data_IF_969378192004
#
_entry.id   IF_969378192004
#
_cell.length_a   1.000
_cell.length_b   1.000
_cell.length_c   1.000
_cell.angle_alpha   90.00
_cell.angle_beta   90.00
_cell.angle_gamma   90.00
#
_symmetry.space_group_name_H-M   'P 1'
#
loop_
_entity.id
_entity.type
_entity.pdbx_description
1 polymer ?
#
# COMPACT_ATOMS: atom_id res chain seq x y z
N UNK A 1 -6.95 -2.83 -27.66
CA UNK A 1 -6.82 -2.12 -29.27
C UNK A 1 -7.69 -2.13 -30.41
N UNK A 2 -8.51 -1.35 -30.50
CA UNK A 2 -10.05 -1.46 -31.40
C UNK A 2 -9.33 -1.40 -32.68
N UNK A 3 -9.40 -2.36 -33.52
CA UNK A 3 -9.10 -2.62 -35.09
C UNK A 3 -9.43 -1.76 -35.91
N UNK A 4 -11.18 -0.96 -35.98
CA UNK A 4 -11.77 -0.16 -36.96
C UNK A 4 -10.68 1.35 -36.17
N UNK A 5 -10.49 1.83 -34.98
CA UNK A 5 -10.06 2.93 -34.23
C UNK A 5 -9.03 2.99 -35.17
N UNK A 6 -7.86 2.09 -35.13
CA UNK A 6 -6.70 2.00 -35.30
C UNK A 6 -6.06 1.80 -37.01
N UNK A 7 -7.57 1.12 -37.84
CA UNK A 7 -7.44 0.98 -39.05
C UNK A 7 -7.61 2.83 -39.26
N UNK A 8 -8.87 3.31 -39.02
CA UNK A 8 -9.15 5.00 -39.18
C UNK A 8 -7.54 5.73 -39.00
N UNK A 9 -7.36 5.49 -37.24
CA UNK A 9 -5.75 6.37 -37.18
C UNK A 9 -4.67 6.49 -38.70
N UNK A 10 -4.35 5.06 -39.00
CA UNK A 10 -3.37 4.56 -39.80
C UNK A 10 -3.95 5.68 -41.29
N UNK A 11 -4.91 5.01 -41.74
CA UNK A 11 -5.62 6.15 -42.73
C UNK A 11 -5.76 7.50 -42.92
N UNK A 12 -5.91 7.77 -41.70
CA UNK A 12 -5.79 9.93 -41.53
C UNK A 12 -4.61 9.86 -41.69
N UNK A 13 -3.52 9.07 -40.90
CA UNK A 13 -2.22 9.83 -40.86
C UNK A 13 -1.51 9.71 -42.29
N UNK A 14 -1.86 8.76 -43.21
CA UNK A 14 -1.37 8.29 -44.52
C UNK A 14 -2.04 9.53 -44.86
N UNK A 15 -3.06 10.17 -45.22
CA UNK A 15 -3.71 11.00 -46.05
C UNK A 15 -3.01 12.65 -45.74
N UNK A 16 -2.76 12.84 -44.07
CA UNK A 16 -1.98 13.80 -43.63
C UNK A 16 -0.42 14.15 -44.10
N UNK A 17 0.34 12.91 -44.74
CA UNK A 17 1.33 12.78 -45.65
C UNK A 17 1.62 12.96 -47.08
N UNK A 18 0.05 13.04 -46.95
CA UNK A 18 -0.32 13.17 -48.80
C UNK A 18 0.13 11.82 -49.56
N UNK A 19 0.12 10.28 -48.77
CA UNK A 19 0.17 8.72 -49.47
C UNK A 19 -0.46 8.54 -50.05
N UNK A 20 -0.46 7.30 -51.11
CA UNK A 20 -1.22 6.68 -51.34
C UNK A 20 -1.19 5.26 -50.94
N UNK A 21 -1.94 4.26 -50.41
CA UNK A 21 -1.70 3.04 -50.16
C UNK A 21 -0.73 2.29 -50.52
N UNK A 22 -0.36 2.16 -52.38
CA UNK A 22 0.76 1.87 -52.33
C UNK A 22 1.79 2.52 -52.14
N UNK A 23 1.84 3.61 -52.41
CA UNK A 23 3.53 4.33 -51.65
C UNK A 23 3.53 4.00 -50.16
N UNK A 24 2.85 4.10 -49.33
CA UNK A 24 2.79 3.38 -47.88
C UNK A 24 3.23 1.84 -47.88
N UNK A 25 3.10 1.15 -48.26
CA UNK A 25 3.03 0.31 -48.71
C UNK A 25 4.37 -0.22 -49.01
N UNK A 26 4.98 0.46 -50.31
CA UNK A 26 6.37 0.56 -50.51
C UNK A 26 6.94 0.72 -49.71
N UNK A 27 6.97 1.94 -49.02
CA UNK A 27 8.01 2.31 -47.81
C UNK A 27 7.78 0.82 -46.48
N UNK A 28 7.01 0.29 -46.56
CA UNK A 28 6.78 -0.27 -45.43
C UNK A 28 7.58 -2.03 -45.65
N UNK A 29 7.68 -2.18 -47.12
CA UNK A 29 8.11 -3.44 -47.88
C UNK A 29 6.89 -4.32 -47.82
N UNK A 30 5.67 -4.17 -47.81
CA UNK A 30 4.56 -4.78 -47.64
C UNK A 30 3.43 -4.69 -49.13
N UNK A 31 2.17 -5.53 -49.01
CA UNK A 31 1.84 -5.27 -50.20
C UNK A 31 1.12 -4.25 -49.65
N UNK A 32 0.15 -3.61 -50.91
CA UNK A 32 -0.75 -2.49 -50.72
C UNK A 32 -2.08 -3.28 -50.06
N UNK A 33 -2.02 -4.24 -50.16
CA UNK A 33 -3.45 -5.42 -50.19
C UNK A 33 -3.17 -5.62 -48.32
N UNK A 34 -2.60 -5.37 -47.66
CA UNK A 34 -2.22 -5.50 -46.25
C UNK A 34 -2.52 -4.09 -45.79
N UNK A 35 -1.66 -2.83 -46.24
CA UNK A 35 -2.00 -1.44 -45.90
C UNK A 35 -3.78 -1.34 -45.94
N UNK A 36 -4.19 -1.65 -47.21
CA UNK A 36 -6.12 -2.00 -47.18
C UNK A 36 -6.63 -2.68 -46.36
N UNK A 37 -6.41 -3.94 -45.87
CA UNK A 37 -6.81 -4.69 -44.12
C UNK A 37 -6.68 -4.06 -43.34
N UNK A 38 -5.38 -3.30 -42.82
CA UNK A 38 -5.03 -2.67 -41.62
C UNK A 38 -6.10 -1.24 -41.60
N UNK A 39 -6.09 -0.69 -42.60
CA UNK A 39 -7.22 0.74 -42.81
C UNK A 39 -8.31 0.17 -42.65
N UNK A 40 -8.52 -0.66 -43.15
CA UNK A 40 -10.46 -1.53 -43.11
C UNK A 40 -11.03 -1.87 -41.46
N UNK A 41 -9.64 -2.03 -40.65
CA UNK A 41 -9.48 -2.77 -39.42
C UNK A 41 -9.82 -4.16 -39.47
N UNK A 42 -9.80 -4.75 -40.98
CA UNK A 42 -9.74 -6.25 -41.10
C UNK A 42 -7.89 -7.26 -40.55
N UNK A 43 -7.35 -6.84 -39.63
CA UNK A 43 -6.28 -7.01 -39.26
C UNK A 43 -4.94 -6.17 -38.60
N UNK A 44 -4.14 -6.28 -38.37
CA UNK A 44 -2.67 -5.50 -37.53
C UNK A 44 -1.40 -5.88 -38.13
N UNK A 45 -0.72 -5.01 -38.25
CA UNK A 45 0.59 -5.37 -38.50
C UNK A 45 1.31 -5.73 -37.76
N UNK A 46 2.46 -6.73 -38.38
CA UNK A 46 2.93 -7.48 -37.40
C UNK A 46 4.11 -6.40 -36.52
N UNK A 47 4.49 -7.27 -35.32
CA UNK A 47 5.42 -6.10 -34.77
C UNK A 47 6.28 -6.13 -35.34
N UNK A 48 7.37 -6.40 -36.33
CA UNK A 48 8.26 -5.93 -36.82
C UNK A 48 7.88 -4.94 -38.07
N UNK A 49 6.28 -4.59 -38.26
CA UNK A 49 6.08 -3.49 -39.13
C UNK A 49 5.54 -2.05 -38.31
N UNK A 50 5.74 -2.49 -36.80
CA UNK A 50 4.89 -1.27 -36.20
C UNK A 50 5.98 -0.50 -36.10
N UNK A 51 7.49 -0.26 -35.73
CA UNK A 51 8.72 0.55 -36.05
C UNK A 51 8.69 1.25 -37.22
N UNK A 52 8.39 0.40 -38.39
CA UNK A 52 8.77 1.37 -39.92
C UNK A 52 7.29 1.85 -39.91
N UNK A 53 6.04 1.77 -39.73
CA UNK A 53 5.13 2.17 -40.19
C UNK A 53 4.76 3.26 -38.86
N UNK A 54 4.99 3.47 -37.84
CA UNK A 54 5.73 4.98 -37.17
C UNK A 54 6.21 5.69 -38.09
N UNK A 55 7.68 5.46 -38.32
CA UNK A 55 8.80 5.99 -38.70
C UNK A 55 7.97 6.57 -39.85
N UNK A 56 6.90 5.99 -41.22
CA UNK A 56 6.83 6.28 -42.43
C UNK A 56 5.70 7.23 -42.22
N UNK A 57 5.10 7.44 -40.85
CA UNK A 57 3.94 8.15 -40.53
C UNK A 57 4.27 9.52 -39.70
N UNK A 58 5.79 9.84 -39.42
CA UNK A 58 6.59 10.53 -38.64
C UNK A 58 5.18 11.00 -37.29
N UNK A 59 5.16 9.77 -36.88
CA UNK A 59 4.33 9.40 -35.53
C UNK A 59 5.24 8.58 -34.35
N UNK A 60 4.82 8.70 -33.19
CA UNK A 60 5.58 7.29 -32.44
C UNK A 60 4.86 6.01 -32.22
N UNK A 61 6.19 5.51 -31.80
CA UNK A 61 5.02 4.22 -31.61
C UNK A 61 3.88 3.70 -30.82
N UNK A 62 4.34 4.91 -29.72
CA UNK A 62 2.62 5.09 -28.65
C UNK A 62 2.10 5.49 -29.18
N UNK A 63 1.46 6.07 -30.24
CA UNK A 63 0.85 6.93 -31.19
C UNK A 63 -0.11 5.59 -31.98
N UNK A 64 0.78 5.32 -32.44
CA UNK A 64 0.57 4.14 -32.77
C UNK A 64 -0.66 2.73 -32.64
N UNK A 65 -0.18 2.45 -31.09
CA UNK A 65 -0.60 1.57 -30.20
C UNK A 65 -1.99 2.00 -29.76
N UNK A 66 -1.79 3.60 -29.35
CA UNK A 66 -3.28 3.94 -28.52
C UNK A 66 -4.33 4.27 -29.66
N UNK A 67 -3.59 4.42 -31.15
CA UNK A 67 -4.85 5.15 -31.96
C UNK A 67 -4.80 6.24 -31.68
N UNK A 68 -4.83 7.29 -31.14
CA UNK A 68 -4.60 8.55 -31.06
C UNK A 68 -3.00 9.54 -30.87
N UNK A 69 -3.35 10.78 -31.60
CA UNK A 69 -2.14 11.57 -31.00
C UNK A 69 -1.82 12.06 -29.80
N UNK A 70 -0.45 11.77 -29.41
CA UNK A 70 -0.03 12.35 -28.32
C UNK A 70 0.26 13.59 -28.59
N UNK A 71 -1.10 14.76 -28.35
CA UNK A 71 -0.10 15.73 -27.91
C UNK A 71 0.91 16.28 -27.02
N UNK A 72 2.26 16.37 -27.84
CA UNK A 72 3.01 16.80 -27.07
C UNK A 72 2.66 18.28 -25.98
N UNK A 73 2.69 18.20 -24.86
CA UNK A 73 2.38 19.14 -24.30
C UNK A 73 3.33 20.58 -23.92
N UNK A 74 3.37 20.76 -24.71
CA UNK A 74 4.25 22.60 -24.76
C UNK A 74 4.72 22.36 -23.44
N UNK A 75 5.73 22.18 -23.28
CA UNK A 75 6.38 22.23 -21.55
C UNK A 75 6.89 23.90 -21.22
N UNK A 76 5.73 24.79 -21.25
CA UNK A 76 6.01 26.48 -20.85
C UNK A 76 6.55 26.55 -19.57
N UNK A 77 7.61 27.51 -19.24
CA UNK A 77 8.04 27.45 -18.29
C UNK A 77 6.90 27.26 -16.75
N UNK A 78 5.99 28.44 -17.31
CA UNK A 78 5.19 28.35 -15.91
C UNK A 78 4.52 27.22 -15.51
N UNK A 79 4.58 26.02 -16.76
CA UNK A 79 4.10 24.62 -16.12
C UNK A 79 5.00 23.62 -15.73
N UNK A 80 6.33 23.98 -15.91
CA UNK A 80 7.61 23.44 -15.36
C UNK A 80 7.19 23.78 -13.76
N UNK A 81 7.20 25.43 -13.59
CA UNK A 81 7.83 25.78 -12.37
C UNK A 81 6.16 25.16 -11.66
N UNK A 82 5.26 25.23 -11.88
CA UNK A 82 3.85 24.66 -11.12
C UNK A 82 3.98 23.35 -10.83
N UNK A 83 4.80 22.47 -11.84
CA UNK A 83 4.93 20.95 -11.52
C UNK A 83 6.44 20.84 -10.47
N UNK A 84 6.82 21.79 -10.44
CA UNK A 84 8.03 21.60 -9.76
C UNK A 84 7.65 21.74 -8.24
N UNK A 85 6.90 22.99 -8.02
CA UNK A 85 5.99 23.27 -6.67
C UNK A 85 4.66 22.16 -6.01
N UNK A 86 4.31 21.27 -6.93
CA UNK A 86 3.37 20.11 -6.77
C UNK A 86 4.51 18.70 -6.30
N UNK A 87 5.62 19.04 -7.03
CA UNK A 87 6.41 18.16 -6.34
C UNK A 87 7.22 18.42 -5.26
N UNK A 88 7.24 19.46 -5.02
CA UNK A 88 7.87 20.02 -3.71
C UNK A 88 6.88 19.98 -2.37
N UNK A 89 5.65 20.45 -2.79
CA UNK A 89 4.71 19.82 -1.90
C UNK A 89 4.34 18.71 -1.68
N UNK A 90 4.30 17.81 -2.18
CA UNK A 90 3.99 16.07 -2.31
C UNK A 90 5.52 16.17 -1.38
N UNK A 91 6.51 15.90 -1.74
CA UNK A 91 8.13 15.59 -1.09
C UNK A 91 7.73 16.45 0.33
N UNK A 92 7.18 17.54 0.77
CA UNK A 92 7.38 17.88 2.20
C UNK A 92 6.26 16.97 2.96
N UNK A 93 5.04 16.81 2.47
CA UNK A 93 3.92 15.23 2.69
C UNK A 93 4.52 14.45 3.28
N UNK A 94 5.02 13.57 2.25
CA UNK A 94 5.71 12.41 2.64
C UNK A 94 6.68 12.72 3.25
N UNK A 95 7.60 13.42 3.95
CA UNK A 95 8.84 14.09 4.72
C UNK A 95 8.16 14.14 6.56
N UNK A 96 6.68 15.06 5.91
CA UNK A 96 6.19 15.01 7.58
C UNK A 96 5.04 13.54 8.07
N UNK A 97 4.64 12.75 7.26
CA UNK A 97 3.91 11.42 6.98
C UNK A 97 5.62 10.20 7.87
N UNK A 98 6.53 10.56 7.05
CA UNK A 98 7.50 9.71 7.55
C UNK A 98 8.19 10.03 9.13
N UNK A 99 8.01 11.49 8.91
CA UNK A 99 8.72 12.07 10.64
C UNK A 99 7.55 11.19 11.59
N UNK A 100 5.83 10.90 11.15
CA UNK A 100 5.31 10.91 12.45
C UNK A 100 5.34 9.22 12.78
N UNK A 101 5.59 8.78 11.32
CA UNK A 101 6.25 7.37 11.65
C UNK A 101 7.53 6.79 12.51
N UNK A 102 8.54 7.76 12.66
CA UNK A 102 9.86 7.92 13.30
C UNK A 102 9.41 8.21 14.33
N UNK A 103 8.52 8.96 14.99
CA UNK A 103 8.38 9.50 15.94
C UNK A 103 7.14 8.44 16.61
N UNK A 104 6.53 7.70 16.21
CA UNK A 104 5.79 6.02 16.70
C UNK A 104 7.09 5.54 17.24
N UNK A 105 7.60 4.96 16.16
CA UNK A 105 8.55 3.78 15.98
C UNK A 105 9.49 4.36 17.98
N UNK A 106 10.04 5.38 17.64
CA UNK A 106 10.97 5.91 18.54
C UNK A 106 10.41 5.88 19.91
N UNK A 107 8.81 6.29 20.03
CA UNK A 107 8.38 5.93 21.18
C UNK A 107 8.05 4.64 21.93
N UNK A 108 8.05 4.12 20.86
CA UNK A 108 7.63 2.36 21.07
C UNK A 108 8.60 1.84 21.88
N UNK A 109 10.16 1.98 21.03
CA UNK A 109 11.67 1.96 21.28
C UNK A 109 11.57 2.38 23.18
N UNK A 110 11.44 3.15 23.20
CA UNK A 110 11.54 4.02 24.51
C UNK A 110 10.62 3.44 25.29
N UNK A 111 9.50 3.15 25.43
CA UNK A 111 8.71 2.66 26.21
C UNK A 111 9.30 1.30 26.39
N UNK A 112 9.78 0.11 25.76
CA UNK A 112 9.92 -0.62 26.04
C UNK A 112 11.60 -1.44 26.67
N UNK A 113 12.42 0.11 26.74
CA UNK A 113 13.54 0.25 27.47
C UNK A 113 13.44 0.75 28.33
N UNK A 114 12.04 1.56 28.75
CA UNK A 114 11.45 2.04 30.12
C UNK A 114 10.93 0.48 30.69
N UNK A 115 10.36 0.05 30.09
CA UNK A 115 10.29 -1.42 30.92
C UNK A 115 11.09 -2.38 31.42
N UNK A 116 12.10 -2.65 30.59
CA UNK A 116 13.32 -3.02 30.55
C UNK A 116 13.55 -2.61 32.36
N UNK A 117 14.21 -1.36 32.24
CA UNK A 117 14.81 -0.63 33.19
C UNK A 117 14.18 -0.65 34.86
N UNK A 118 12.81 -1.05 34.47
CA UNK A 118 11.61 -1.02 35.53
C UNK A 118 11.70 -2.29 36.21
N UNK A 119 12.41 -3.44 34.95
CA UNK A 119 12.16 -5.05 35.97
C UNK A 119 13.49 -5.12 36.23
N UNK A 120 14.40 -4.40 35.82
CA UNK A 120 15.98 -4.26 35.99
C UNK A 120 15.76 -3.72 38.10
N UNK A 121 15.20 -3.16 38.06
CA UNK A 121 15.21 -2.39 39.58
C UNK A 121 14.33 -2.91 40.37
N UNK A 122 13.19 -3.89 39.85
CA UNK A 122 12.30 -4.88 40.89
C UNK A 122 12.95 -6.42 41.19
N UNK A 123 13.37 -6.83 42.01
CA UNK A 123 13.74 -8.12 42.22
C UNK A 123 12.27 -8.91 42.00
N UNK A 124 12.51 -10.39 41.32
CA UNK A 124 11.57 -11.26 40.82
C UNK A 124 10.36 -10.92 41.77
N UNK A 125 10.37 -10.83 43.27
CA UNK A 125 8.89 -10.43 44.23
C UNK A 125 7.95 -9.25 43.23
N UNK A 126 9.07 -8.17 43.25
CA UNK A 126 8.18 -7.07 42.47
C UNK A 126 7.54 -6.94 41.20
N UNK A 127 8.61 -8.18 40.30
CA UNK A 127 8.00 -8.32 38.99
C UNK A 127 6.70 -8.95 39.38
N UNK A 128 6.58 -9.77 40.04
CA UNK A 128 5.53 -10.90 39.92
C UNK A 128 3.62 -10.26 40.69
N UNK A 129 4.70 -9.09 41.38
CA UNK A 129 3.23 -8.35 42.09
C UNK A 129 2.77 -7.15 41.70
N UNK A 130 3.32 -6.41 40.70
CA UNK A 130 3.21 -5.40 40.03
C UNK A 130 2.78 -5.47 38.61
N UNK A 131 4.02 -5.66 38.07
CA UNK A 131 3.91 -6.34 36.29
C UNK A 131 2.97 -7.05 35.92
N UNK A 132 3.13 -8.33 36.64
CA UNK A 132 2.20 -8.96 36.03
C UNK A 132 0.81 -9.16 36.26
N UNK A 133 0.19 -8.34 36.97
CA UNK A 133 -1.47 -8.58 37.18
C UNK A 133 -1.66 -7.12 36.41
N UNK A 134 -0.99 -6.52 35.79
CA UNK A 134 -0.98 -4.75 34.79
C UNK A 134 -0.90 -5.63 33.43
N UNK A 135 -0.53 -6.37 33.46
CA UNK A 135 -0.09 -7.58 31.90
C UNK A 135 -0.94 -8.32 31.77
N UNK A 136 -1.67 -8.69 32.65
CA UNK A 136 -3.00 -9.55 32.63
C UNK A 136 -4.25 -8.81 32.37
N UNK A 137 -4.27 -7.83 33.11
CA UNK A 137 -5.54 -6.76 32.58
C UNK A 137 -5.48 -6.30 31.56
N UNK A 138 -4.55 -5.58 30.86
CA UNK A 138 -4.22 -5.08 29.23
C UNK A 138 -4.10 -6.37 28.69
N UNK A 139 -3.80 -7.47 29.23
CA UNK A 139 -4.26 -8.42 27.69
C UNK A 139 -5.39 -9.16 27.93
N UNK A 140 -6.49 -8.68 29.31
CA UNK A 140 -7.66 -9.17 29.06
C UNK A 140 -8.87 -8.42 28.37
N UNK A 141 -7.91 -6.84 28.82
CA UNK A 141 -8.83 -5.49 27.89
C UNK A 141 -9.08 -6.26 26.75
N UNK A 142 -7.33 -6.61 25.73
CA UNK A 142 -7.68 -6.36 24.56
C UNK A 142 -8.13 -7.84 24.07
N UNK A 143 -8.13 -8.64 24.67
CA UNK A 143 -9.01 -9.89 24.34
C UNK A 143 -10.68 -9.62 24.55
N UNK A 144 -10.87 -8.40 25.47
CA UNK A 144 -12.47 -8.54 25.27
C UNK A 144 -12.86 -8.04 23.73
N UNK A 145 -12.11 -6.77 23.53
CA UNK A 145 -11.77 -5.87 22.21
C UNK A 145 -12.17 -7.18 21.23
N UNK A 146 -10.95 -8.07 20.80
CA UNK A 146 -11.04 -8.78 19.94
C UNK A 146 -12.18 -9.50 20.03
N UNK A 147 -12.82 -9.90 21.41
CA UNK A 147 -13.73 -11.20 21.42
C UNK A 147 -14.61 -10.37 20.79
N UNK A 148 -15.12 -8.79 20.95
CA UNK A 148 -15.97 -8.05 20.45
C UNK A 148 -15.79 -7.99 18.73
N UNK A 149 -14.63 -7.90 18.11
CA UNK A 149 -14.29 -8.14 16.30
C UNK A 149 -15.31 -9.63 15.96
N UNK A 150 -14.63 -10.47 16.73
CA UNK A 150 -14.91 -12.12 16.53
C UNK A 150 -16.22 -11.75 16.77
N UNK A 151 -17.23 -11.73 17.61
CA UNK A 151 -18.70 -12.02 17.83
C UNK A 151 -19.01 -10.79 16.33
N UNK A 152 -18.77 -10.05 16.11
CA UNK A 152 -19.49 -9.32 14.73
C UNK A 152 -19.10 -9.82 13.67
N UNK A 153 -18.00 -10.39 13.42
CA UNK A 153 -17.68 -11.45 12.38
C UNK A 153 -18.46 -12.71 12.29
N UNK A 154 -19.54 -13.08 12.90
CA UNK A 154 -19.70 -14.40 13.12
C UNK A 154 -18.76 -15.98 13.47
N UNK A 155 -17.80 -15.29 13.99
CA UNK A 155 -16.79 -16.73 14.92
C UNK A 155 -17.32 -16.80 15.77
N UNK A 156 -16.78 -18.25 16.75
CA UNK A 156 -17.12 -18.69 17.96
C UNK A 156 -16.20 -17.81 18.99
N UNK A 157 -17.11 -17.16 19.77
CA UNK A 157 -16.66 -16.21 20.67
C UNK A 157 -16.63 -16.42 22.11
N UNK A 158 -17.55 -17.36 22.57
CA UNK A 158 -17.01 -18.03 24.37
C UNK A 158 -16.07 -18.24 24.36
N UNK A 159 -15.16 -19.00 23.74
CA UNK A 159 -14.04 -19.54 24.04
C UNK A 159 -12.85 -18.00 24.67
N UNK A 160 -13.09 -17.18 23.61
CA UNK A 160 -12.27 -15.79 23.73
C UNK A 160 -13.18 -15.06 25.06
N UNK A 161 -14.11 -14.52 25.02
CA UNK A 161 -14.49 -14.48 26.33
C UNK A 161 -14.69 -14.65 27.45
N UNK A 162 -14.37 -16.42 27.53
CA UNK A 162 -14.00 -17.18 29.10
C UNK A 162 -12.46 -16.74 29.15
N UNK A 163 -11.71 -17.05 28.03
CA UNK A 163 -10.69 -16.64 28.49
C UNK A 163 -10.12 -15.29 29.13
N UNK A 164 -10.37 -13.88 28.26
CA UNK A 164 -10.35 -12.83 28.68
C UNK A 164 -11.09 -12.47 29.98
N UNK A 165 -12.07 -13.18 30.67
CA UNK A 165 -12.87 -13.44 31.71
C UNK A 165 -11.49 -13.55 32.83
N UNK A 166 -11.19 -15.16 32.73
CA UNK A 166 -10.27 -15.49 33.28
C UNK A 166 -8.69 -15.10 33.84
N UNK A 167 -8.38 -14.09 32.32
CA UNK A 167 -7.37 -13.44 32.26
C UNK A 167 -7.72 -11.86 33.60
N UNK A 168 -8.80 -11.70 33.57
CA UNK A 168 -9.29 -10.20 34.39
C UNK A 168 -9.08 -10.60 35.53
N UNK A 169 -9.81 -11.73 36.53
CA UNK A 169 -9.83 -12.48 37.13
C UNK A 169 -8.73 -13.37 38.76
N UNK A 170 -7.47 -13.37 36.90
CA UNK A 170 -6.22 -13.38 38.25
C UNK A 170 -5.67 -12.43 38.94
N UNK A 171 -5.34 -11.25 38.41
CA UNK A 171 -4.85 -10.08 39.39
C UNK A 171 -6.24 -10.06 40.95
N UNK A 172 -7.07 -10.20 40.98
CA UNK A 172 -8.09 -10.15 42.19
C UNK A 172 -7.63 -11.54 42.86
N UNK A 173 -7.38 -12.76 42.54
CA UNK A 173 -7.04 -13.73 42.98
C UNK A 173 -5.41 -13.38 43.96
N UNK A 174 -4.61 -12.61 42.98
CA UNK A 174 -3.09 -12.53 43.69
C UNK A 174 -3.74 -11.41 44.87
N UNK A 175 -4.34 -10.14 44.78
CA UNK A 175 -5.03 -9.00 45.85
C UNK A 175 -5.46 -10.01 46.67
N UNK A 176 -6.36 -11.09 46.62
CA UNK A 176 -6.97 -11.94 47.72
C UNK A 176 -6.20 -12.84 48.41
N UNK A 177 -5.41 -13.31 47.78
CA UNK A 177 -4.19 -14.22 48.27
C UNK A 177 -3.12 -13.65 49.12
N UNK A 178 -3.07 -12.51 48.81
CA UNK A 178 -1.83 -11.54 49.79
C UNK A 178 -2.39 -11.12 51.01
N UNK A 179 -3.91 -10.39 51.04
CA UNK A 179 -4.72 -10.08 51.88
C UNK A 179 -4.84 -11.09 53.15
N UNK A 180 -4.87 -12.72 52.87
CA UNK A 180 -5.16 -14.02 53.42
C UNK A 180 -3.79 -14.28 54.05
N UNK A 181 -2.70 -13.94 53.44
CA UNK A 181 -1.33 -14.41 53.92
C UNK A 181 -0.76 -13.23 54.82
N UNK A 182 -1.09 -12.13 54.27
CA UNK A 182 -1.14 -11.02 55.45
C UNK A 182 -1.89 -11.32 56.59
N UNK A 183 -3.02 -11.41 56.73
CA UNK A 183 -3.86 -11.58 57.93
C UNK A 183 -3.94 -13.29 58.58
N UNK A 184 -2.98 -14.31 57.59
CA UNK A 184 -2.25 -15.76 58.87
C UNK A 184 -0.84 -15.16 59.38
N UNK A 185 -0.46 -14.19 58.93
CA UNK A 185 1.14 -13.71 59.84
C UNK A 185 2.35 -14.26 59.12
N UNK A 186 1.93 -14.59 57.86
CA UNK A 186 2.74 -15.32 56.74
C UNK A 186 3.87 -14.39 56.31
N UNK A 187 3.64 -13.24 56.92
CA UNK A 187 4.68 -12.11 56.01
C UNK A 187 5.88 -11.81 57.35
N UNK A 188 7.15 -12.16 56.33
CA UNK A 188 8.36 -12.05 57.14
C UNK A 188 8.46 -11.53 57.90
N UNK A 189 8.71 -11.31 58.83
CA UNK A 189 9.08 -10.36 59.97
C UNK A 189 10.13 -9.71 60.11
N UNK A 190 10.37 -8.27 59.83
CA UNK A 190 11.90 -7.71 59.11
C UNK A 190 12.52 -7.95 60.53
N UNK A 191 13.97 -7.95 60.16
CA UNK A 191 14.73 -7.99 61.30
C UNK A 191 15.60 -6.70 61.07
#
# INVERSE_FOLDING_TARGET
MDAKKFGTFIATLRKENNMTQVELAQKLQVTDKAVSKWERGLGFPDINTIEPLADALGVSVLEIMRSERIAETEITQDTASAALTDIFEFVKLQRKAERKSIFKIAGGVAACLFLIFLIDGMGWLGFAMVYFPVICLLSGIALLIYGVWRKKNKLPCLQTFVLAAVMLLIPVGVVVFLFLAGALGLAPVPN
#
